data_IF_834408658119
#
_entry.id   IF_834408658119
#
_cell.length_a   1.000
_cell.length_b   1.000
_cell.length_c   1.000
_cell.angle_alpha   90.00
_cell.angle_beta   90.00
_cell.angle_gamma   90.00
#
_symmetry.space_group_name_H-M   'P 1'
#
loop_
_entity.id
_entity.type
_entity.pdbx_description
1 polymer ?
#
# COMPACT_ATOMS: atom_id res chain seq x y z
N UNK A 1 29.62 25.24 0.69
CA UNK A 1 29.01 24.74 2.06
C UNK A 1 28.57 23.11 1.37
N UNK A 2 29.51 22.06 1.85
CA UNK A 2 28.90 20.66 1.45
C UNK A 2 28.08 19.96 2.10
N UNK A 3 26.92 20.49 0.92
CA UNK A 3 25.73 19.43 1.43
C UNK A 3 25.69 18.29 1.65
N UNK A 4 25.46 17.71 2.77
CA UNK A 4 25.36 16.33 3.44
C UNK A 4 24.23 15.64 2.92
N UNK A 5 23.80 15.04 1.75
CA UNK A 5 22.84 14.75 1.00
C UNK A 5 21.85 13.43 1.86
N UNK A 6 22.80 12.56 2.75
CA UNK A 6 22.61 11.58 3.13
C UNK A 6 21.81 11.79 4.88
N UNK A 7 22.32 13.05 5.46
CA UNK A 7 21.72 14.01 6.07
C UNK A 7 20.76 14.23 6.08
N UNK A 8 19.88 15.23 4.93
CA UNK A 8 18.98 15.54 4.17
C UNK A 8 17.72 14.57 4.11
N UNK A 9 18.04 13.26 3.80
CA UNK A 9 17.69 12.16 2.95
C UNK A 9 16.92 11.47 4.53
N UNK A 10 17.46 11.56 5.36
CA UNK A 10 17.11 10.61 6.66
C UNK A 10 16.07 11.85 7.64
N UNK A 11 16.23 12.63 7.08
CA UNK A 11 15.69 13.73 7.72
C UNK A 11 14.02 14.16 6.90
N UNK A 12 13.78 13.31 5.76
CA UNK A 12 12.49 13.58 4.78
C UNK A 12 12.77 14.37 3.99
N UNK A 13 14.29 15.20 3.90
CA UNK A 13 14.45 16.76 3.07
C UNK A 13 15.00 16.02 1.81
N UNK A 14 14.33 17.25 0.85
CA UNK A 14 15.32 16.07 -0.61
C UNK A 14 16.11 17.33 -1.10
N UNK A 15 16.96 17.23 -1.67
CA UNK A 15 18.46 17.37 -2.52
C UNK A 15 17.48 18.34 -3.96
N UNK A 16 18.04 19.76 -3.47
CA UNK A 16 17.07 20.68 -4.23
C UNK A 16 18.27 21.31 -5.91
N UNK A 17 17.41 21.44 -6.58
CA UNK A 17 18.14 21.95 -7.76
C UNK A 17 18.93 23.31 -7.22
N UNK A 18 18.47 24.05 -6.83
CA UNK A 18 18.77 25.27 -5.99
C UNK A 18 19.67 24.96 -5.44
N UNK A 19 20.70 25.68 -5.39
CA UNK A 19 21.45 25.66 -4.09
C UNK A 19 21.06 26.49 -2.67
N UNK A 20 21.37 26.43 -1.87
CA UNK A 20 20.56 26.70 -0.67
C UNK A 20 19.50 26.42 -0.22
N UNK A 21 18.50 25.75 -0.91
CA UNK A 21 17.02 25.64 -0.63
C UNK A 21 17.03 23.93 -0.78
N UNK A 22 15.76 23.27 -0.04
CA UNK A 22 15.65 22.01 0.39
C UNK A 22 13.51 21.72 -0.04
N UNK A 23 13.04 20.56 0.20
CA UNK A 23 11.65 21.07 0.49
C UNK A 23 11.79 19.54 1.12
N UNK A 24 10.45 20.19 2.37
CA UNK A 24 9.93 18.62 3.38
C UNK A 24 9.45 17.84 2.47
N UNK A 25 9.38 16.91 3.07
CA UNK A 25 8.06 15.55 2.35
C UNK A 25 7.69 15.40 4.08
N UNK A 26 6.22 15.52 3.77
CA UNK A 26 5.00 15.10 5.33
C UNK A 26 4.21 13.96 4.70
N UNK A 27 4.40 12.77 5.55
CA UNK A 27 3.88 11.45 5.50
C UNK A 27 2.35 11.50 6.10
N UNK A 28 1.37 11.16 5.07
CA UNK A 28 0.07 11.21 5.19
C UNK A 28 -0.11 9.21 4.75
N UNK A 29 -0.14 8.77 6.35
CA UNK A 29 -0.59 7.10 5.48
C UNK A 29 -1.97 6.79 5.27
N UNK A 30 -2.14 6.53 4.59
CA UNK A 30 -3.21 6.15 3.76
C UNK A 30 -3.89 7.06 3.25
N UNK A 31 -3.09 8.03 2.52
CA UNK A 31 -3.84 9.60 2.33
C UNK A 31 -5.05 9.88 3.22
N UNK A 32 -5.49 10.00 4.53
CA UNK A 32 -6.03 10.38 5.20
C UNK A 32 -5.23 11.09 6.62
N UNK A 33 -5.80 12.50 6.75
CA UNK A 33 -5.18 12.82 7.22
C UNK A 33 -6.55 13.99 8.55
N UNK A 34 -6.27 14.73 9.36
CA UNK A 34 -7.42 15.73 9.75
C UNK A 34 -6.79 16.96 9.17
N UNK A 35 -7.84 17.87 9.43
CA UNK A 35 -7.94 19.27 8.75
C UNK A 35 -6.52 19.95 9.60
N UNK A 36 -6.50 19.92 11.01
CA UNK A 36 -5.16 20.16 11.64
C UNK A 36 -3.84 20.07 10.96
N UNK A 37 -3.46 19.14 10.74
CA UNK A 37 -2.49 18.52 10.07
C UNK A 37 -2.51 19.18 8.22
N UNK A 38 -3.61 19.47 7.36
CA UNK A 38 -3.47 20.17 6.50
C UNK A 38 -3.25 21.63 6.71
N UNK A 39 -4.15 22.00 7.64
CA UNK A 39 -3.53 23.78 8.19
C UNK A 39 -1.85 23.57 8.46
N UNK A 40 -1.31 22.97 9.77
CA UNK A 40 0.24 23.13 9.55
C UNK A 40 0.77 22.93 8.49
N UNK A 41 1.05 21.99 7.58
CA UNK A 41 1.34 22.08 6.30
C UNK A 41 1.43 23.33 5.52
N UNK A 42 0.26 24.09 5.98
CA UNK A 42 -0.02 25.44 5.16
C UNK A 42 0.83 26.35 5.73
N UNK A 43 0.78 26.44 7.11
CA UNK A 43 1.19 27.43 7.57
C UNK A 43 3.15 27.01 7.82
N UNK A 44 3.45 25.92 7.90
CA UNK A 44 4.58 25.68 7.35
C UNK A 44 5.57 26.30 6.21
N UNK A 45 4.72 25.88 4.67
CA UNK A 45 4.62 26.56 3.39
C UNK A 45 4.65 27.95 3.24
N UNK A 46 4.51 28.65 4.28
CA UNK A 46 3.72 30.04 4.23
C UNK A 46 5.11 30.63 4.80
N UNK A 47 5.46 30.25 6.07
CA UNK A 47 6.50 30.66 6.78
C UNK A 47 7.88 30.43 6.72
N UNK A 48 8.13 29.08 6.14
CA UNK A 48 9.95 28.62 5.70
C UNK A 48 9.50 28.38 4.16
N UNK A 49 8.60 27.82 3.17
CA UNK A 49 8.52 27.48 1.85
C UNK A 49 8.65 28.85 0.70
N UNK A 50 8.10 28.64 -0.21
CA UNK A 50 7.74 29.50 -1.10
C UNK A 50 6.16 29.56 -1.13
N UNK A 51 5.40 28.74 -0.27
CA UNK A 51 3.87 29.25 -0.16
C UNK A 51 3.33 27.63 -1.10
N UNK A 52 4.12 26.99 -2.17
CA UNK A 52 3.45 26.25 -2.77
C UNK A 52 3.62 25.13 -1.51
N UNK A 53 2.27 23.66 -1.76
CA UNK A 53 2.47 22.78 -1.61
C UNK A 53 2.13 21.74 -2.78
N UNK A 54 3.24 20.57 -2.61
CA UNK A 54 3.46 19.81 -3.97
C UNK A 54 2.58 18.29 -3.13
N UNK A 55 1.21 17.99 -3.73
CA UNK A 55 0.53 16.30 -3.47
C UNK A 55 1.39 15.53 -3.65
N UNK A 56 2.36 14.46 -3.65
CA UNK A 56 2.96 13.86 -4.06
C UNK A 56 1.80 12.61 -4.53
N UNK A 57 2.81 12.03 -5.84
CA UNK A 57 1.87 10.64 -5.94
C UNK A 57 1.70 9.67 -5.09
N UNK A 58 2.89 9.30 -4.10
CA UNK A 58 2.54 8.68 -2.67
C UNK A 58 1.34 9.32 -1.73
N UNK A 59 0.41 10.11 -1.97
CA UNK A 59 -0.51 10.98 -0.96
C UNK A 59 -0.13 11.70 0.11
N UNK A 60 1.58 12.05 0.08
CA UNK A 60 1.80 12.86 1.05
C UNK A 60 2.19 14.48 0.57
N UNK A 61 2.63 15.30 0.99
CA UNK A 61 2.94 16.52 0.79
C UNK A 61 4.29 17.04 0.61
N UNK A 62 4.70 17.54 -0.16
CA UNK A 62 6.30 18.05 0.05
C UNK A 62 6.34 19.52 -0.45
N UNK A 63 6.65 20.27 0.81
CA UNK A 63 6.86 21.84 1.25
C UNK A 63 7.96 22.18 0.50
N UNK A 64 7.85 23.19 -0.57
CA UNK A 64 9.21 23.65 -1.21
C UNK A 64 9.67 24.77 -1.47
N UNK A 65 10.96 25.40 -1.48
CA UNK A 65 11.55 26.18 -1.33
C UNK A 65 11.83 26.54 -0.06
N UNK A 66 12.42 25.54 0.79
CA UNK A 66 12.89 25.76 2.41
C UNK A 66 14.21 26.29 2.57
N UNK A 67 14.79 27.41 2.80
CA UNK A 67 16.18 27.23 3.46
C UNK A 67 16.60 26.39 3.86
N UNK A 68 18.13 26.33 3.80
CA UNK A 68 18.80 24.51 4.23
C UNK A 68 19.29 25.43 6.08
N UNK A 69 19.22 26.76 6.57
CA UNK A 69 19.11 26.78 7.58
C UNK A 69 18.02 27.36 8.02
N UNK A 70 16.83 26.64 8.03
CA UNK A 70 15.61 27.20 8.56
C UNK A 70 15.14 25.22 8.77
N UNK A 71 15.94 24.58 8.66
CA UNK A 71 15.56 22.87 8.48
C UNK A 71 14.80 22.15 9.63
N UNK A 72 15.80 22.83 10.90
CA UNK A 72 15.63 22.74 12.26
C UNK A 72 14.40 23.10 13.07
N UNK A 73 14.29 24.34 12.14
CA UNK A 73 12.46 24.69 12.64
C UNK A 73 11.61 24.29 12.05
N UNK A 74 11.86 24.25 10.55
CA UNK A 74 10.71 23.49 10.53
C UNK A 74 10.74 21.66 11.15
N UNK A 75 11.29 21.34 11.37
CA UNK A 75 10.97 19.81 12.41
C UNK A 75 10.38 20.23 13.28
N UNK A 76 10.73 21.02 13.89
CA UNK A 76 9.94 21.68 15.54
C UNK A 76 8.47 21.68 14.94
N UNK A 77 8.57 22.19 14.08
CA UNK A 77 6.95 22.55 13.21
C UNK A 77 6.17 21.68 12.86
N UNK A 78 6.97 20.20 12.28
CA UNK A 78 6.49 18.97 12.03
C UNK A 78 6.24 18.06 13.24
N UNK A 79 6.58 18.45 14.53
CA UNK A 79 6.79 17.52 15.37
C UNK A 79 4.93 17.01 15.47
N UNK A 80 4.06 17.94 15.55
CA UNK A 80 2.61 17.60 16.23
C UNK A 80 2.39 16.85 15.49
N UNK A 81 2.81 16.06 13.89
CA UNK A 81 2.39 15.54 13.02
C UNK A 81 2.71 14.54 12.84
N UNK A 82 4.30 14.38 13.25
CA UNK A 82 5.16 13.31 13.53
C UNK A 82 4.15 12.40 14.59
N UNK A 83 3.78 12.87 15.71
CA UNK A 83 3.57 12.58 16.84
C UNK A 83 2.32 11.83 17.06
N UNK A 84 1.60 12.61 15.71
CA UNK A 84 -0.16 11.67 15.34
C UNK A 84 0.49 10.41 14.83
N UNK A 85 1.05 10.29 14.40
CA UNK A 85 1.73 9.19 13.35
C UNK A 85 1.86 8.01 14.57
N UNK A 86 2.26 8.35 15.63
CA UNK A 86 2.55 6.87 16.51
C UNK A 86 3.44 6.41 16.33
N UNK A 87 4.78 6.58 15.28
CA UNK A 87 5.54 6.16 14.90
C UNK A 87 6.77 6.11 16.11
N UNK A 88 7.62 5.28 15.96
CA UNK A 88 8.73 5.43 16.82
C UNK A 88 9.80 6.21 15.97
N UNK A 89 10.34 7.02 16.40
CA UNK A 89 11.13 8.36 16.58
C UNK A 89 12.55 8.82 18.06
N UNK A 90 13.49 9.26 17.18
CA UNK A 90 14.21 9.26 18.63
C UNK A 90 14.33 10.33 19.38
N UNK A 91 14.72 11.43 18.97
CA UNK A 91 14.45 12.67 19.50
C UNK A 91 13.32 13.90 19.06
N UNK A 92 12.61 14.42 19.88
CA UNK A 92 11.75 15.14 19.34
C UNK A 92 12.35 16.63 18.98
N UNK A 93 11.59 17.00 17.93
CA UNK A 93 11.84 18.36 16.97
C UNK A 93 13.22 17.70 15.91
N UNK A 94 13.61 16.30 16.00
CA UNK A 94 15.11 15.74 15.15
C UNK A 94 14.21 15.58 13.48
N UNK A 95 12.73 15.67 13.28
CA UNK A 95 12.02 15.25 11.82
C UNK A 95 11.52 13.87 12.26
N UNK A 96 11.90 13.10 10.74
CA UNK A 96 11.26 12.37 10.61
C UNK A 96 12.20 11.13 10.68
N UNK A 97 12.40 10.08 11.45
CA UNK A 97 13.69 9.30 11.84
C UNK A 97 14.62 8.67 10.69
N UNK A 98 13.34 8.21 9.27
CA UNK A 98 13.94 7.74 8.38
C UNK A 98 13.07 7.77 6.91
N UNK A 99 13.83 7.82 5.82
CA UNK A 99 12.98 8.27 4.16
C UNK A 99 13.02 6.92 3.58
N UNK A 100 13.53 6.16 4.25
CA UNK A 100 13.89 4.92 2.85
C UNK A 100 12.40 3.93 2.76
N UNK A 101 12.03 3.95 3.47
CA UNK A 101 10.53 3.15 3.27
C UNK A 101 9.85 4.09 3.03
N UNK A 102 8.83 4.43 2.01
CA UNK A 102 8.03 5.34 1.45
C UNK A 102 6.71 5.49 2.02
N UNK A 103 5.79 6.63 2.18
CA UNK A 103 4.37 6.99 2.77
C UNK A 103 3.81 5.62 2.08
N UNK A 104 2.74 4.64 2.59
CA UNK A 104 1.77 3.60 2.30
C UNK A 104 0.70 4.75 2.10
N UNK A 105 0.39 4.62 0.74
CA UNK A 105 -0.23 4.96 -0.40
C UNK A 105 -2.10 4.20 -0.16
N UNK A 106 -2.82 4.52 -0.05
CA UNK A 106 -4.38 3.77 -0.16
C UNK A 106 -5.68 4.37 -0.88
N UNK A 107 -6.20 4.10 -1.28
CA UNK A 107 -7.78 4.63 -1.69
C UNK A 107 -8.63 4.48 -0.54
N UNK A 108 -9.91 5.88 -1.27
CA UNK A 108 -10.54 5.71 0.02
C UNK A 108 -11.35 4.96 0.79
N UNK A 109 -11.45 3.42 0.16
CA UNK A 109 -11.52 2.65 0.68
C UNK A 109 -13.24 2.65 1.11
N UNK A 110 -13.81 1.79 1.82
CA UNK A 110 -15.13 1.74 2.53
C UNK A 110 -15.41 3.00 3.19
N UNK A 111 -14.94 4.08 3.68
CA UNK A 111 -15.49 4.91 4.19
C UNK A 111 -16.49 5.84 3.50
N UNK A 112 -16.59 5.63 2.08
CA UNK A 112 -17.32 6.49 1.42
C UNK A 112 -17.63 5.58 0.27
N UNK A 113 -16.62 4.88 -0.29
CA UNK A 113 -16.69 3.75 -1.42
C UNK A 113 -17.94 2.96 -1.43
N UNK A 114 -18.73 2.78 -2.20
CA UNK A 114 -19.94 1.26 -2.08
C UNK A 114 -19.05 -0.21 -2.40
N UNK A 115 -18.10 -0.15 -3.13
CA UNK A 115 -17.03 -0.92 -3.79
C UNK A 115 -16.24 -1.55 -2.41
N UNK A 116 -15.66 -0.76 -1.81
CA UNK A 116 -14.72 -0.78 -0.76
C UNK A 116 -15.24 -2.14 0.18
N UNK A 117 -14.22 -2.99 0.84
CA UNK A 117 -14.41 -4.25 1.72
C UNK A 117 -14.07 -4.11 2.75
N UNK A 118 -13.26 -2.79 2.96
CA UNK A 118 -12.50 -2.80 4.15
C UNK A 118 -12.14 -1.22 4.67
N UNK A 119 -11.58 -0.63 5.53
CA UNK A 119 -11.02 0.99 5.82
C UNK A 119 -9.86 0.89 5.96
N UNK A 120 -9.21 1.11 4.34
CA UNK A 120 -7.94 1.35 3.74
C UNK A 120 -6.95 2.25 4.60
N UNK A 121 -7.78 3.48 5.05
CA UNK A 121 -6.57 4.28 5.83
C UNK A 121 -6.62 3.29 7.40
N UNK A 122 -7.59 2.77 7.98
CA UNK A 122 -7.13 2.24 9.33
C UNK A 122 -5.78 1.07 8.84
N UNK A 123 -6.07 0.31 8.36
CA UNK A 123 -4.94 -0.35 8.01
C UNK A 123 -3.55 0.13 7.09
N UNK A 124 -3.48 1.12 6.59
CA UNK A 124 -2.73 2.18 5.67
C UNK A 124 -1.37 2.16 7.46
N UNK A 125 -2.56 2.87 8.20
CA UNK A 125 -1.92 3.36 9.67
C UNK A 125 -1.24 2.06 10.49
N UNK A 126 -1.98 0.63 10.32
CA UNK A 126 -1.54 0.32 10.83
C UNK A 126 -0.62 -0.97 10.51
N UNK A 127 -0.13 -0.68 9.15
CA UNK A 127 1.24 -1.30 8.03
C UNK A 127 2.58 -0.01 8.33
N UNK A 128 1.96 1.47 8.48
CA UNK A 128 2.43 2.26 8.77
C UNK A 128 3.79 2.28 10.08
N UNK A 129 2.66 1.99 10.86
CA UNK A 129 3.71 2.07 12.60
C UNK A 129 4.34 0.69 12.94
N UNK A 130 3.97 -0.54 11.95
CA UNK A 130 4.70 -1.62 12.07
C UNK A 130 5.96 -1.93 11.12
N UNK A 131 6.16 -0.72 10.04
CA UNK A 131 7.34 -0.78 9.12
C UNK A 131 7.93 0.55 9.60
N UNK A 132 7.48 1.81 9.77
CA UNK A 132 8.51 2.52 9.68
C UNK A 132 8.99 3.02 11.72
N UNK A 133 9.82 3.35 11.98
CA UNK A 133 11.10 3.78 10.65
C UNK A 133 11.72 2.71 10.20
N UNK A 134 12.25 2.85 8.82
CA UNK A 134 13.08 2.02 7.99
C UNK A 134 13.68 2.59 6.75
N UNK A 135 14.79 2.55 6.51
CA UNK A 135 15.91 2.92 5.49
C UNK A 135 15.62 2.41 4.16
N UNK A 136 15.14 0.89 4.18
CA UNK A 136 14.72 0.37 3.02
C UNK A 136 14.04 0.86 1.78
N UNK A 137 14.25 0.65 0.62
CA UNK A 137 13.19 1.13 -0.20
C UNK A 137 12.64 0.49 -0.10
N UNK A 138 11.20 0.43 0.27
CA UNK A 138 9.53 -0.26 0.29
C UNK A 138 8.33 0.74 -0.41
N UNK A 139 7.95 0.02 -0.95
CA UNK A 139 6.61 0.80 -1.86
C UNK A 139 5.18 0.11 -1.63
N UNK A 140 4.29 0.44 -0.71
CA UNK A 140 2.99 -0.43 -0.47
C UNK A 140 2.13 0.49 -0.81
N UNK A 141 0.98 -0.31 -1.32
CA UNK A 141 0.03 0.55 -1.69
C UNK A 141 -1.30 -0.69 -1.31
N UNK A 142 -2.46 -0.10 -1.13
CA UNK A 142 -3.93 -0.72 -0.19
C UNK A 142 -4.65 -0.05 -1.09
N UNK A 143 -5.57 -1.06 -2.19
CA UNK A 143 -7.18 -0.73 -2.75
C UNK A 143 -8.10 -1.43 -1.97
N UNK A 144 -9.51 -0.48 -1.94
CA UNK A 144 -10.58 -1.51 -0.48
C UNK A 144 -11.33 -2.48 -1.54
N UNK A 145 -10.74 -2.50 -2.78
CA UNK A 145 -11.72 -3.88 -3.93
C UNK A 145 -10.93 -4.25 -5.08
N UNK A 146 -10.89 -5.05 -5.76
CA UNK A 146 -10.57 -5.24 -7.34
C UNK A 146 -10.33 -4.25 -8.84
N UNK A 147 -11.41 -3.48 -8.13
CA UNK A 147 -10.82 -1.91 -9.07
C UNK A 147 -9.75 -1.56 -8.80
N UNK A 148 -8.81 -1.64 -8.15
CA UNK A 148 -7.28 -1.41 -8.11
C UNK A 148 -7.12 0.43 -8.85
N UNK A 149 -8.32 0.79 -7.74
CA UNK A 149 -7.91 2.26 -8.03
C UNK A 149 -6.27 3.17 -7.98
N UNK A 150 -5.98 2.66 -6.94
CA UNK A 150 -4.64 3.31 -6.31
C UNK A 150 -3.31 2.56 -7.32
N UNK A 151 -3.71 1.21 -8.34
CA UNK A 151 -2.68 0.97 -9.00
C UNK A 151 -2.03 -0.14 -7.73
N UNK A 152 -2.45 -0.69 -6.70
CA UNK A 152 -1.54 -1.28 -6.09
C UNK A 152 -0.88 -2.43 -6.80
N UNK A 153 -1.33 -3.03 -7.58
CA UNK A 153 -0.18 -4.12 -8.40
C UNK A 153 1.51 -3.33 -8.88
N UNK A 154 1.04 -2.04 -9.12
CA UNK A 154 2.08 -1.12 -9.56
C UNK A 154 3.24 -0.95 -8.75
N UNK A 155 3.29 -1.68 -7.50
CA UNK A 155 3.92 -1.47 -5.68
C UNK A 155 4.87 -2.73 -5.62
N UNK A 156 6.18 -2.45 -4.88
CA UNK A 156 6.56 -4.04 -4.28
C UNK A 156 5.64 -4.64 -3.82
N UNK A 157 4.70 -3.95 -2.92
CA UNK A 157 3.49 -4.30 -2.06
C UNK A 157 2.27 -4.03 -2.73
N UNK A 158 1.47 -4.64 -2.91
CA UNK A 158 -0.44 -4.08 -3.81
C UNK A 158 -0.84 -4.84 -2.40
N UNK A 159 -1.98 -4.60 -1.61
CA UNK A 159 -3.23 -5.46 -1.04
C UNK A 159 -4.10 -4.72 -0.79
N UNK A 160 -4.69 -5.84 -1.78
CA UNK A 160 -6.51 -5.62 -2.49
C UNK A 160 -7.54 -6.09 -1.43
N UNK A 161 -8.60 -5.03 -1.39
CA UNK A 161 -9.43 -5.78 -0.54
C UNK A 161 -10.59 -6.78 -1.28
N UNK A 162 -10.93 -8.07 -0.60
CA UNK A 162 -11.68 -8.92 -0.68
C UNK A 162 -13.04 -9.03 0.21
N UNK A 163 -13.71 -9.61 -0.42
CA UNK A 163 -14.89 -10.58 -0.01
C UNK A 163 -15.19 -12.02 0.03
N UNK A 164 -15.75 -12.28 0.82
CA UNK A 164 -16.77 -14.31 1.12
C UNK A 164 -17.51 -13.57 0.96
N UNK A 165 -18.44 -13.60 -0.26
CA UNK A 165 -20.10 -13.45 -0.72
C UNK A 165 -20.51 -13.89 0.41
N UNK A 166 -21.92 -13.48 1.11
CA UNK A 166 -22.69 -14.94 1.71
C UNK A 166 -23.82 -14.30 0.88
N UNK A 167 -24.78 -15.97 0.88
CA UNK A 167 -26.10 -15.42 0.32
C UNK A 167 -27.17 -16.45 1.01
N UNK A 168 -27.83 -15.61 1.41
CA UNK A 168 -29.65 -15.93 1.64
C UNK A 168 -30.42 -16.46 0.80
N UNK A 169 -30.31 -17.08 0.37
CA UNK A 169 -32.00 -18.27 -0.87
C UNK A 169 -33.11 -17.48 -0.07
N UNK A 170 -33.67 -17.30 0.66
CA UNK A 170 -34.93 -16.93 1.38
C UNK A 170 -35.06 -14.97 1.07
N UNK A 171 -34.14 -14.43 0.86
CA UNK A 171 -34.19 -13.02 0.39
C UNK A 171 -33.77 -12.77 -1.13
N UNK A 172 -33.68 -14.07 -2.08
CA UNK A 172 -33.15 -13.78 -3.16
C UNK A 172 -34.64 -13.83 -4.04
N UNK A 173 -34.49 -13.12 -4.95
CA UNK A 173 -35.92 -12.67 -6.30
C UNK A 173 -35.52 -13.25 -7.09
N UNK A 174 -34.49 -14.10 -7.34
CA UNK A 174 -33.94 -14.54 -8.79
C UNK A 174 -34.15 -13.65 -9.66
N UNK A 175 -34.12 -12.18 -9.87
CA UNK A 175 -33.50 -11.27 -10.57
C UNK A 175 -32.18 -11.55 -11.55
N UNK A 176 -31.48 -12.29 -11.14
CA UNK A 176 -30.18 -12.50 -11.78
C UNK A 176 -29.16 -11.41 -11.92
N UNK A 177 -29.37 -10.41 -11.33
CA UNK A 177 -28.73 -8.56 -11.80
C UNK A 177 -27.48 -9.16 -10.95
N UNK A 178 -27.01 -9.99 -10.08
CA UNK A 178 -25.43 -10.18 -9.66
C UNK A 178 -24.87 -11.46 -10.46
N UNK A 179 -25.56 -12.34 -11.33
CA UNK A 179 -25.00 -12.87 -12.25
C UNK A 179 -24.68 -12.13 -13.40
N UNK A 180 -25.44 -11.17 -13.86
CA UNK A 180 -24.80 -10.18 -14.83
C UNK A 180 -23.83 -9.34 -14.21
N UNK A 181 -23.91 -9.21 -13.21
CA UNK A 181 -22.76 -7.86 -12.65
C UNK A 181 -21.39 -9.06 -12.79
N UNK A 182 -21.36 -10.10 -12.10
CA UNK A 182 -20.52 -10.81 -12.06
C UNK A 182 -19.73 -11.49 -14.11
N UNK A 183 -20.60 -12.10 -14.92
CA UNK A 183 -20.26 -11.98 -16.20
C UNK A 183 -19.86 -10.80 -16.87
N UNK A 184 -20.04 -9.12 -16.57
CA UNK A 184 -19.50 -7.85 -17.04
C UNK A 184 -18.03 -7.96 -16.61
N UNK A 185 -17.76 -8.32 -15.28
CA UNK A 185 -16.56 -8.46 -15.43
C UNK A 185 -15.54 -9.29 -15.64
N UNK A 186 -16.22 -10.11 -16.43
CA UNK A 186 -15.57 -11.83 -16.57
C UNK A 186 -15.43 -12.57 -15.68
N UNK A 187 -15.58 -12.58 -14.74
CA UNK A 187 -15.55 -13.51 -13.42
C UNK A 187 -16.01 -14.36 -13.73
N UNK A 188 -17.45 -14.99 -14.11
CA UNK A 188 -18.15 -16.02 -14.33
C UNK A 188 -18.12 -16.95 -13.39
N UNK A 189 -18.33 -16.00 -11.95
CA UNK A 189 -17.76 -17.26 -11.08
C UNK A 189 -19.85 -17.79 -10.38
N UNK A 190 -20.66 -16.91 -10.82
CA UNK A 190 -21.98 -17.07 -10.64
C UNK A 190 -22.93 -17.84 -11.52
N UNK A 191 -23.55 -17.94 -11.28
CA UNK A 191 -24.81 -19.02 -12.19
C UNK A 191 -26.26 -18.81 -11.72
N UNK A 192 -26.82 -19.02 -12.03
CA UNK A 192 -28.70 -19.45 -11.95
C UNK A 192 -28.80 -20.43 -12.02
N UNK A 193 -29.41 -21.16 -11.51
CA UNK A 193 -29.93 -23.18 -11.47
C UNK A 193 -31.34 -22.89 -10.41
N UNK A 194 -32.22 -23.58 -11.51
CA UNK A 194 -33.69 -23.65 -10.49
C UNK A 194 -33.78 -22.28 -9.71
N UNK A 195 -33.94 -21.57 -10.35
CA UNK A 195 -33.99 -19.98 -9.15
C UNK A 195 -33.36 -19.42 -8.43
N UNK A 196 -31.93 -20.42 -8.04
CA UNK A 196 -30.95 -20.03 -7.09
C UNK A 196 -30.09 -19.61 -7.87
N UNK A 197 -28.91 -19.19 -7.03
CA UNK A 197 -27.73 -18.79 -7.32
C UNK A 197 -26.66 -19.27 -6.82
N UNK A 198 -26.26 -20.33 -7.95
CA UNK A 198 -24.95 -20.92 -7.54
C UNK A 198 -23.48 -20.29 -7.55
N UNK A 199 -22.66 -20.11 -6.86
CA UNK A 199 -21.22 -19.56 -6.94
C UNK A 199 -20.06 -20.62 -6.84
N UNK A 200 -19.52 -20.38 -7.96
CA UNK A 200 -18.12 -21.24 -8.17
C UNK A 200 -16.60 -20.54 -7.19
N UNK A 201 -16.50 -21.45 -6.33
CA UNK A 201 -15.61 -20.75 -4.61
C UNK A 201 -13.90 -20.31 -5.73
N UNK A 202 -13.67 -21.73 -6.76
CA UNK A 202 -12.87 -21.14 -7.26
C UNK A 202 -12.26 -20.33 -8.34
N UNK A 203 -13.53 -19.42 -9.14
CA UNK A 203 -14.12 -18.57 -9.97
C UNK A 203 -13.64 -17.31 -9.46
N UNK A 204 -14.72 -16.81 -8.17
CA UNK A 204 -14.69 -15.98 -7.21
C UNK A 204 -13.72 -15.32 -6.56
N UNK A 205 -13.33 -13.85 -7.09
CA UNK A 205 -11.95 -13.06 -6.99
C UNK A 205 -12.46 -11.88 -5.57
N UNK A 206 -13.49 -12.29 -4.88
CA UNK A 206 -13.95 -11.80 -4.02
C UNK A 206 -14.06 -9.96 -4.46
N UNK A 207 -14.88 -9.93 -5.33
CA UNK A 207 -14.78 -8.39 -5.26
C UNK A 207 -16.08 -7.65 -5.05
N UNK A 208 -16.77 -8.43 -4.38
CA UNK A 208 -18.35 -8.00 -3.88
C UNK A 208 -19.53 -7.30 -4.73
N UNK A 209 -18.95 -7.33 -5.79
CA UNK A 209 -20.09 -7.18 -6.70
C UNK A 209 -21.43 -7.81 -6.71
N UNK A 210 -21.53 -8.80 -6.70
CA UNK A 210 -22.81 -9.16 -6.16
C UNK A 210 -23.81 -8.51 -5.30
N UNK A 211 -22.75 -8.53 -3.92
CA UNK A 211 -23.47 -7.63 -2.78
C UNK A 211 -23.68 -6.46 -3.38
N UNK A 212 -23.58 -5.50 -3.95
CA UNK A 212 -23.41 -4.15 -4.74
C UNK A 212 -25.01 -4.19 -5.82
N UNK A 213 -25.33 -4.73 -6.76
CA UNK A 213 -25.98 -5.45 -7.49
C UNK A 213 -27.40 -5.93 -6.68
N UNK A 214 -27.19 -6.52 -5.77
CA UNK A 214 -28.75 -7.29 -5.15
C UNK A 214 -29.78 -6.43 -4.72
N UNK A 215 -30.85 -6.20 -5.17
CA UNK A 215 -31.90 -4.81 -4.91
C UNK A 215 -32.03 -5.45 -3.26
N UNK A 216 -32.06 -7.23 -3.15
CA UNK A 216 -32.93 -7.74 -1.78
C UNK A 216 -32.00 -7.47 -1.05
N UNK A 217 -30.17 -7.48 -1.08
CA UNK A 217 -29.78 -7.95 0.10
C UNK A 217 -29.71 -9.51 0.37
N UNK A 218 -30.01 -10.52 -1.04
CA UNK A 218 -29.61 -11.74 -0.26
C UNK A 218 -28.11 -11.69 -0.28
N UNK A 219 -27.39 -10.79 -0.88
CA UNK A 219 -25.78 -10.86 -0.96
C UNK A 219 -25.51 -10.18 0.22
N UNK A 220 -24.51 -10.23 1.12
CA UNK A 220 -23.93 -9.51 1.89
C UNK A 220 -22.37 -9.99 1.92
N UNK A 221 -21.66 -8.95 2.48
CA UNK A 221 -20.02 -8.74 2.58
C UNK A 221 -19.98 -10.08 4.03
N UNK A 222 -18.38 -10.76 3.78
CA UNK A 222 -18.25 -11.60 5.38
C UNK A 222 -18.24 -10.57 6.26
N UNK A 223 -18.08 -11.35 7.47
CA UNK A 223 -17.77 -9.77 8.71
C UNK A 223 -16.35 -10.15 8.63
N UNK A 224 -15.39 -11.32 8.36
CA UNK A 224 -14.60 -11.50 8.57
C UNK A 224 -13.69 -10.23 6.90
N UNK A 225 -12.60 -9.88 7.48
CA UNK A 225 -12.23 -8.97 6.09
C UNK A 225 -10.67 -10.40 5.51
N UNK A 226 -10.77 -10.03 4.06
CA UNK A 226 -10.23 -10.69 3.44
C UNK A 226 -8.97 -10.15 2.22
N UNK A 227 -8.02 -10.13 2.28
CA UNK A 227 -6.90 -9.52 1.59
C UNK A 227 -6.46 -10.09 0.58
N UNK A 228 -5.91 -10.05 -0.80
CA UNK A 228 -4.79 -10.53 -1.79
C UNK A 228 -4.05 -9.62 -1.67
N UNK A 229 -2.35 -10.29 -1.13
CA UNK A 229 -0.99 -9.39 -1.63
C UNK A 229 -0.63 -9.81 -2.56
N UNK A 230 0.03 -8.39 -4.06
CA UNK A 230 0.60 -8.82 -4.44
C UNK A 230 1.71 -8.09 -4.38
N UNK A 231 3.25 -8.98 -5.01
CA UNK A 231 4.26 -8.44 -5.13
C UNK A 231 4.37 -8.42 -6.10
N UNK A 232 6.35 -7.56 -5.99
CA UNK A 232 7.02 -7.19 -7.05
C UNK A 232 6.54 -6.13 -8.17
N UNK A 233 5.70 -5.57 -7.94
CA UNK A 233 5.40 -4.44 -8.94
C UNK A 233 5.92 -3.59 -9.01
N UNK A 234 6.74 -3.06 -10.25
CA UNK A 234 7.56 -2.04 -10.02
C UNK A 234 6.89 -1.04 -11.99
N UNK A 235 7.11 -0.06 -12.11
CA UNK A 235 6.91 0.66 -13.26
C UNK A 235 8.06 1.28 -13.90
N UNK A 236 8.71 1.80 -13.30
CA UNK A 236 10.04 2.50 -13.42
C UNK A 236 11.40 1.91 -13.82
N UNK A 237 12.15 2.31 -15.02
CA UNK A 237 13.33 1.71 -15.11
C UNK A 237 13.41 0.64 -15.98
N UNK A 238 14.23 -0.41 -16.13
CA UNK A 238 14.29 -1.14 -16.97
C UNK A 238 13.36 -2.65 -16.21
N UNK A 239 12.19 -3.06 -17.45
CA UNK A 239 11.83 -4.17 -17.23
C UNK A 239 10.81 -4.28 -16.03
N UNK A 240 9.59 -3.38 -16.04
CA UNK A 240 8.22 -2.60 -15.59
C UNK A 240 7.97 -3.85 -15.89
N UNK A 241 6.46 -4.13 -14.24
CA UNK A 241 5.83 -5.53 -14.28
C UNK A 241 4.74 -4.98 -13.49
N UNK A 242 3.67 -5.78 -13.58
CA UNK A 242 2.51 -5.36 -12.36
C UNK A 242 3.21 -6.62 -10.93
N UNK A 243 2.75 -6.25 -9.91
CA UNK A 243 2.72 -7.30 -9.09
C UNK A 243 1.51 -8.67 -9.09
N UNK A 244 2.57 -9.73 -9.08
CA UNK A 244 1.83 -11.19 -9.14
C UNK A 244 1.49 -11.26 -8.13
N UNK A 245 0.48 -12.03 -7.61
CA UNK A 245 -0.61 -12.80 -6.40
C UNK A 245 0.39 -13.39 -5.69
N UNK A 246 0.73 -13.41 -4.57
CA UNK A 246 1.11 -14.34 -3.47
C UNK A 246 0.29 -14.98 -2.61
N UNK A 247 -0.67 -13.80 -1.74
CA UNK A 247 -1.38 -14.52 -0.94
C UNK A 247 -3.08 -14.42 -1.68
N UNK A 248 -3.72 -15.07 -1.34
CA UNK A 248 -5.23 -14.90 -1.59
C UNK A 248 -5.72 -15.51 -0.42
N UNK A 249 -7.14 -14.39 0.35
CA UNK A 249 -8.03 -14.81 1.21
C UNK A 249 -7.10 -14.61 2.80
N UNK A 250 -6.32 -13.62 3.00
CA UNK A 250 -5.62 -13.92 3.54
C UNK A 250 -5.48 -12.52 4.59
N UNK A 251 -5.68 -12.44 5.52
CA UNK A 251 -5.67 -12.08 6.84
C UNK A 251 -4.45 -10.55 6.95
N UNK A 252 -5.17 -9.36 7.81
CA UNK A 252 -4.38 -8.43 8.22
C UNK A 252 -2.83 -8.92 9.11
N UNK A 253 -2.69 -9.46 9.59
CA UNK A 253 -1.71 -10.45 10.73
C UNK A 253 -0.74 -10.87 9.85
N UNK A 254 -1.27 -11.70 9.01
CA UNK A 254 -0.69 -12.56 7.95
C UNK A 254 0.34 -11.77 7.14
N UNK A 255 -0.73 -10.63 6.66
CA UNK A 255 0.19 -9.53 5.81
C UNK A 255 1.11 -8.32 6.42
N UNK A 256 0.95 -8.20 7.47
CA UNK A 256 1.86 -7.46 8.26
C UNK A 256 3.53 -8.54 8.55
N UNK A 257 3.01 -9.63 8.59
CA UNK A 257 4.25 -10.40 9.49
C UNK A 257 4.92 -10.76 7.69
N UNK A 258 4.21 -11.00 7.03
CA UNK A 258 4.95 -11.83 4.99
C UNK A 258 6.11 -9.85 5.27
N UNK A 259 4.93 -8.38 5.29
CA UNK A 259 6.15 -7.51 4.83
C UNK A 259 7.14 -7.65 5.70
N UNK A 260 7.25 -7.52 7.06
CA UNK A 260 8.21 -7.60 8.01
C UNK A 260 9.45 -8.71 7.87
N UNK A 261 9.00 -9.56 7.36
CA UNK A 261 9.66 -10.70 6.75
C UNK A 261 10.36 -10.10 6.14
N UNK A 262 9.43 -9.63 5.01
CA UNK A 262 10.52 -9.27 3.42
C UNK A 262 11.64 -8.62 3.93
N UNK A 263 11.25 -7.41 4.76
CA UNK A 263 12.28 -6.31 5.24
C UNK A 263 13.65 -7.01 5.75
N UNK A 264 13.85 -8.33 6.88
CA UNK A 264 14.64 -8.93 7.21
C UNK A 264 15.17 -9.64 5.84
N UNK A 265 14.96 -10.27 4.94
CA UNK A 265 15.34 -10.87 3.15
C UNK A 265 15.93 -9.64 2.75
N UNK A 266 15.05 -8.71 2.73
CA UNK A 266 16.08 -7.29 1.88
C UNK A 266 16.98 -7.00 2.66
N UNK A 267 17.30 -7.18 3.76
CA UNK A 267 18.30 -6.56 4.31
C UNK A 267 19.42 -7.60 4.61
N UNK A 268 19.24 -8.80 4.41
CA UNK A 268 20.10 -9.88 4.15
C UNK A 268 20.58 -9.71 2.24
N UNK A 269 19.98 -9.66 1.64
CA UNK A 269 19.86 -10.28 0.27
C UNK A 269 20.52 -8.70 -1.00
N UNK A 270 20.45 -7.38 -0.17
CA UNK A 270 20.04 -6.33 -0.96
C UNK A 270 21.40 -5.94 -1.41
N UNK A 271 21.85 -6.13 -2.63
CA UNK A 271 23.18 -5.41 -3.21
C UNK A 271 24.00 -4.74 -2.37
N UNK A 272 24.89 -4.68 -1.89
CA UNK A 272 25.85 -3.63 -1.44
C UNK A 272 26.27 -2.37 -2.20
N UNK A 273 26.35 -3.05 -3.60
CA UNK A 273 26.71 -2.11 -4.23
C UNK A 273 25.19 -1.23 -4.62
N UNK A 274 24.23 -1.47 -5.07
CA UNK A 274 23.09 -1.37 -5.40
C UNK A 274 23.08 0.38 -5.60
N UNK A 275 22.59 0.88 -6.51
CA UNK A 275 22.84 2.72 -6.63
C UNK A 275 21.90 3.31 -5.49
N UNK A 276 22.72 3.86 -4.68
CA UNK A 276 22.26 5.04 -3.90
C UNK A 276 21.97 3.94 -2.58
N UNK A 277 22.34 3.11 -2.65
CA UNK A 277 21.54 1.76 -1.51
C UNK A 277 20.74 1.20 -1.28
N UNK A 278 19.59 1.25 -2.61
CA UNK A 278 18.14 1.16 -2.37
C UNK A 278 18.39 -0.14 -3.81
N UNK A 279 17.57 -1.22 -3.79
CA UNK A 279 17.33 -2.21 -4.71
C UNK A 279 15.70 -2.55 -4.27
N UNK A 280 14.95 -2.66 -5.39
CA UNK A 280 13.99 -2.94 -5.25
C UNK A 280 13.34 -4.57 -5.46
N UNK A 281 12.69 -5.01 -4.08
CA UNK A 281 12.22 -6.15 -3.25
C UNK A 281 12.39 -7.10 -4.87
N UNK A 282 11.40 -6.72 -5.86
CA UNK A 282 11.55 -7.29 -7.04
C UNK A 282 12.74 -8.08 -8.04
N UNK A 283 13.56 -6.93 -7.75
CA UNK A 283 15.12 -7.60 -8.35
C UNK A 283 16.36 -8.36 -7.47
N UNK A 284 15.85 -8.38 -6.05
CA UNK A 284 16.28 -8.80 -5.24
C UNK A 284 15.58 -10.51 -5.13
N UNK A 285 14.43 -10.44 -5.46
CA UNK A 285 13.56 -11.71 -5.80
C UNK A 285 14.12 -12.61 -7.00
N UNK A 286 14.14 -11.92 -8.07
CA UNK A 286 14.38 -11.93 -9.37
C UNK A 286 15.93 -12.44 -9.58
N UNK A 287 16.59 -12.33 -8.54
CA UNK A 287 18.10 -12.84 -8.41
C UNK A 287 18.21 -13.87 -7.73
N UNK A 288 18.00 -13.74 -6.20
CA UNK A 288 18.13 -14.92 -4.88
C UNK A 288 17.46 -16.08 -5.37
N UNK A 289 15.78 -15.89 -5.96
CA UNK A 289 15.31 -17.10 -6.38
C UNK A 289 13.64 -17.06 -5.71
N UNK A 290 12.41 -17.12 -6.01
CA UNK A 290 11.31 -16.97 -5.27
C UNK A 290 10.85 -17.78 -4.14
N UNK A 291 11.55 -19.03 -4.81
CA UNK A 291 11.00 -20.47 -3.24
C UNK A 291 12.05 -20.00 -1.92
N UNK A 292 13.48 -19.45 -2.25
CA UNK A 292 14.09 -18.77 -1.09
C UNK A 292 13.42 -17.60 -0.81
N UNK A 293 12.76 -16.71 -1.14
CA UNK A 293 11.84 -15.61 -0.70
C UNK A 293 10.89 -16.21 -0.15
N UNK A 294 9.90 -16.85 -0.40
CA UNK A 294 8.76 -17.96 0.06
C UNK A 294 9.13 -18.07 1.20
N UNK A 295 10.08 -18.91 2.01
CA UNK A 295 10.58 -19.67 3.02
C UNK A 295 11.06 -18.66 4.02
N UNK A 296 11.39 -17.37 3.40
CA UNK A 296 12.18 -15.81 4.22
C UNK A 296 10.14 -15.53 4.70
N UNK A 297 9.91 -15.31 3.22
CA UNK A 297 8.42 -14.44 4.02
C UNK A 297 7.46 -15.12 4.42
N UNK A 298 7.60 -16.55 5.13
CA UNK A 298 6.42 -17.07 5.48
C UNK A 298 7.35 -17.77 6.89
N UNK A 299 8.21 -17.28 7.39
CA UNK A 299 9.10 -17.87 8.45
C UNK A 299 8.14 -17.41 9.80
N UNK A 300 7.66 -18.23 10.72
CA UNK A 300 6.91 -18.21 12.12
C UNK A 300 5.53 -17.27 11.20
N UNK A 301 5.08 -17.36 10.00
CA UNK A 301 3.62 -17.00 9.87
C UNK A 301 2.85 -18.23 9.85
N UNK A 302 1.49 -17.48 11.00
CA UNK A 302 0.43 -18.68 10.71
C UNK A 302 -0.09 -18.06 9.71
N UNK A 303 -0.38 -19.50 8.96
CA UNK A 303 -1.20 -19.49 7.61
C UNK A 303 -2.63 -19.60 7.83
N UNK A 304 -3.69 -18.42 7.68
CA UNK A 304 -5.33 -19.02 7.55
C UNK A 304 -5.44 -20.31 6.85
N UNK A 305 -6.48 -21.16 7.42
CA UNK A 305 -6.89 -22.46 6.52
C UNK A 305 -7.53 -21.98 4.81
N UNK A 306 -8.14 -21.07 4.94
CA UNK A 306 -8.68 -20.37 3.97
C UNK A 306 -7.64 -19.60 2.79
N UNK A 307 -6.55 -19.57 3.27
CA UNK A 307 -5.37 -18.47 2.60
C UNK A 307 -4.63 -19.75 1.75
N UNK A 308 -4.67 -18.75 0.19
CA UNK A 308 -4.34 -19.47 -0.80
C UNK A 308 -2.85 -18.87 -0.81
N UNK A 309 -1.55 -19.82 -0.65
CA UNK A 309 -0.43 -19.13 -0.67
C UNK A 309 0.04 -19.47 -2.35
N UNK A 310 0.12 -18.60 -3.37
CA UNK A 310 0.96 -19.50 -4.14
C UNK A 310 2.08 -19.99 -4.47
N UNK A 311 2.60 -20.97 -4.80
CA UNK A 311 3.85 -21.46 -5.07
C UNK A 311 4.85 -20.99 -6.00
N UNK A 312 4.53 -20.24 -7.14
CA UNK A 312 5.39 -19.97 -8.12
C UNK A 312 4.75 -18.10 -8.65
N UNK A 313 5.49 -17.33 -8.40
CA UNK A 313 5.37 -15.98 -9.04
C UNK A 313 6.24 -16.12 -10.57
N UNK A 314 5.02 -15.82 -11.45
CA UNK A 314 5.71 -15.95 -13.04
C UNK A 314 5.19 -14.61 -13.66
N UNK A 315 6.23 -14.18 -13.97
CA UNK A 315 6.15 -12.61 -14.86
C UNK A 315 6.50 -13.03 -16.25
N UNK A 316 5.31 -12.79 -17.31
CA UNK A 316 6.21 -12.44 -18.53
C UNK A 316 6.18 -10.93 -19.52
N UNK A 317 6.59 -10.14 -18.62
CA UNK A 317 6.43 -8.96 -18.61
C UNK A 317 7.43 -8.19 -20.03
N UNK A 318 7.47 -6.76 -20.52
CA UNK A 318 8.24 -6.49 -21.29
C UNK A 318 9.90 -6.53 -20.99
N UNK A 319 10.70 -6.78 -21.40
CA UNK A 319 12.13 -6.72 -21.57
C UNK A 319 12.50 -5.81 -22.52
N UNK A 320 12.92 -4.34 -21.77
CA UNK A 320 13.66 -3.55 -22.51
C UNK A 320 15.10 -4.25 -22.75
N UNK A 321 15.95 -3.99 -24.01
CA UNK A 321 16.87 -4.29 -24.02
C UNK A 321 18.14 -2.79 -23.61
#
# INVERSE_FOLDING_TARGET
MDINTKKLKKNAFRVSKVRGLTASRVRVPGGCCNADVMQQVVDIARKYGNGQIHVTTRQGFEIEGIHMEDMDKVNEMLQPIIDNLQINQNEAGTGYPASGTRNVCACIGNRVCPFGNYNTAVFAKRIEKAIFPNDLHFKIALTGCANDCIKARMHDFGIIGMTEPQYDPNRCVSCGACVKGCDKLSVDALKMENYRIVRNEEKCVGCGVCVIKCPTRAWTRSAKKYYRLTLMGRTGKKNPRLGEDFLIWADEDTIIKVILNTYKFVKEYIDPNAPGGKEHVGYIIDRVGFAEYKKWALDGVEIPPETVVKDNIYWSGIHYR
#
